data_IF_842256573740
#
_entry.id   IF_842256573740
#
_cell.length_a   1.000
_cell.length_b   1.000
_cell.length_c   1.000
_cell.angle_alpha   90.00
_cell.angle_beta   90.00
_cell.angle_gamma   90.00
#
_symmetry.space_group_name_H-M   'P 1'
#
loop_
_entity.id
_entity.type
_entity.pdbx_description
1 polymer ?
#
# COMPACT_ATOMS: atom_id res chain seq x y z
N UNK A 1 -5.28 -6.43 -11.07
CA UNK A 1 -3.86 -6.81 -10.31
C UNK A 1 -3.17 -5.49 -9.57
N UNK A 2 -2.95 -6.26 -8.47
CA UNK A 2 -2.22 -4.92 -7.40
C UNK A 2 -0.74 -5.82 -7.45
N UNK A 3 0.39 -5.22 -6.71
CA UNK A 3 1.30 -5.66 -6.28
C UNK A 3 1.44 -4.90 -4.63
N UNK A 4 1.74 -5.05 -3.69
CA UNK A 4 2.37 -5.37 -2.63
C UNK A 4 3.61 -4.70 -2.25
N UNK A 5 3.98 -3.34 -2.26
CA UNK A 5 5.65 -3.21 -2.13
C UNK A 5 6.18 -3.31 -0.63
N UNK A 6 7.02 -4.04 -0.40
CA UNK A 6 7.24 -3.91 1.18
C UNK A 6 8.75 -3.43 1.11
N UNK A 7 9.02 -1.86 1.52
CA UNK A 7 10.27 -1.72 1.47
C UNK A 7 10.28 -1.35 0.29
N UNK A 8 11.56 -1.83 -0.23
CA UNK A 8 12.28 -1.27 -1.72
C UNK A 8 12.87 -2.91 -2.11
N UNK A 9 12.86 -3.84 -1.23
CA UNK A 9 12.73 -5.30 -1.79
C UNK A 9 12.13 -6.52 -1.80
N UNK A 10 10.99 -6.12 -1.11
CA UNK A 10 9.74 -7.05 -1.66
C UNK A 10 8.59 -6.65 -2.63
N UNK A 11 8.28 -7.73 -3.54
CA UNK A 11 7.16 -7.23 -3.94
C UNK A 11 6.41 -8.46 -4.10
N UNK A 12 4.79 -8.81 -4.04
CA UNK A 12 3.95 -9.24 -3.76
C UNK A 12 2.50 -9.37 -4.52
N UNK A 13 2.48 -9.80 -5.48
CA UNK A 13 1.07 -10.00 -6.31
C UNK A 13 0.37 -10.43 -5.42
N UNK A 14 -0.60 -9.46 -6.31
CA UNK A 14 -2.42 -10.27 -5.22
C UNK A 14 -2.93 -9.79 -6.64
N UNK A 15 -4.77 -10.46 -6.59
CA UNK A 15 -5.57 -9.76 -7.18
C UNK A 15 -6.51 -9.11 -7.13
N UNK A 16 -6.31 -9.18 -5.96
CA UNK A 16 -7.94 -7.67 -5.36
C UNK A 16 -7.16 -6.26 -4.45
N UNK A 17 -7.43 -5.47 -4.83
CA UNK A 17 -7.45 -4.42 -3.59
C UNK A 17 -7.67 -4.98 -2.12
N UNK A 18 -8.59 -5.35 -2.28
CA UNK A 18 -8.91 -6.25 -1.12
C UNK A 18 -7.81 -6.82 -0.53
N UNK A 19 -7.55 -8.12 -0.67
CA UNK A 19 -6.00 -8.73 -0.41
C UNK A 19 -4.90 -7.79 -0.45
N UNK A 20 -4.81 -7.14 -1.00
CA UNK A 20 -3.30 -5.97 -0.97
C UNK A 20 -3.57 -5.20 0.13
N UNK A 21 -4.78 -4.53 0.43
CA UNK A 21 -5.18 -4.09 1.99
C UNK A 21 -4.45 -4.95 2.88
N UNK A 22 -5.53 -6.07 3.33
CA UNK A 22 -4.94 -7.24 4.02
C UNK A 22 -3.76 -7.24 4.22
N UNK A 23 -2.99 -7.80 3.48
CA UNK A 23 -1.65 -7.63 3.54
C UNK A 23 -0.84 -6.72 3.72
N UNK A 24 -0.91 -5.31 3.10
CA UNK A 24 -0.06 -4.25 3.64
C UNK A 24 -0.48 -4.04 4.89
N UNK A 25 -1.75 -4.30 5.64
CA UNK A 25 -1.72 -3.70 7.14
C UNK A 25 -1.32 -4.77 7.98
N UNK A 26 -1.14 -6.00 7.41
CA UNK A 26 -0.43 -7.05 8.56
C UNK A 26 1.31 -6.46 8.47
N UNK A 27 1.92 -6.03 7.32
CA UNK A 27 3.52 -6.13 7.08
C UNK A 27 3.06 -4.50 7.75
N UNK A 28 2.58 -3.38 7.75
CA UNK A 28 2.82 -2.79 8.04
C UNK A 28 2.74 -2.61 9.81
N UNK A 29 2.20 -3.34 10.40
CA UNK A 29 1.95 -3.39 12.08
C UNK A 29 3.10 -4.45 12.11
N UNK A 30 4.22 -5.07 11.05
CA UNK A 30 5.85 -5.81 11.45
C UNK A 30 6.43 -4.87 11.27
N UNK A 31 6.33 -3.80 10.82
CA UNK A 31 7.52 -2.53 10.78
C UNK A 31 7.62 -2.17 9.64
N UNK A 32 7.14 -2.70 8.19
CA UNK A 32 7.61 -2.57 6.80
C UNK A 32 6.78 -1.10 6.77
N UNK A 33 7.52 -0.48 5.27
CA UNK A 33 6.38 0.56 4.60
C UNK A 33 6.25 -0.48 3.33
N UNK A 34 5.26 0.33 3.47
CA UNK A 34 4.13 -0.67 2.49
C UNK A 34 3.21 0.36 1.80
N UNK A 35 3.84 -0.42 0.17
CA UNK A 35 2.75 0.36 -1.02
C UNK A 35 1.98 -0.45 -1.62
N UNK A 36 0.55 -0.10 -2.08
CA UNK A 36 -0.06 -1.36 -2.89
C UNK A 36 -0.10 -0.69 -4.12
N UNK A 37 0.02 -1.27 -4.92
CA UNK A 37 -0.01 -0.66 -6.55
C UNK A 37 -0.69 -0.79 -7.53
N UNK A 38 -1.77 -0.39 -8.09
CA UNK A 38 -2.45 -1.15 -9.22
C UNK A 38 -1.16 -1.24 -10.80
N UNK A 39 -1.08 -2.17 -10.81
CA UNK A 39 -0.12 -2.69 -12.14
C UNK A 39 -0.79 -2.18 -13.09
N UNK A 40 -1.76 -2.10 -13.26
CA UNK A 40 -2.84 -1.54 -14.84
C UNK A 40 -2.53 -0.09 -15.19
N UNK A 41 -2.25 0.57 -14.10
CA UNK A 41 -2.00 2.07 -14.23
C UNK A 41 -0.53 2.43 -13.77
N UNK A 42 -0.05 2.13 -12.27
CA UNK A 42 1.10 2.02 -12.29
C UNK A 42 0.52 3.42 -10.52
N UNK A 43 -0.45 3.45 -10.01
CA UNK A 43 -0.74 4.07 -9.40
C UNK A 43 -0.35 3.37 -7.94
N UNK A 44 -0.40 4.46 -7.03
CA UNK A 44 -0.15 3.76 -5.79
C UNK A 44 -1.46 4.58 -5.16
N UNK A 45 -2.07 2.81 -4.82
CA UNK A 45 -3.65 3.00 -4.19
C UNK A 45 -3.71 3.29 -2.80
N UNK A 46 -2.45 2.83 -1.98
CA UNK A 46 -2.19 2.76 -0.68
C UNK A 46 -1.20 3.10 -0.31
N UNK A 47 -0.93 4.29 0.88
CA UNK A 47 0.88 3.90 1.15
C UNK A 47 0.85 3.89 2.37
N UNK A 48 1.14 3.10 3.41
CA UNK A 48 1.57 3.16 4.84
C UNK A 48 3.07 3.00 5.32
N UNK A 49 3.24 4.34 6.30
CA UNK A 49 4.78 4.32 6.53
C UNK A 49 4.59 4.75 7.73
N UNK A 50 5.72 4.13 8.32
CA UNK A 50 5.95 5.00 9.65
C UNK A 50 5.66 6.03 10.13
N UNK A 51 5.75 7.08 8.83
CA UNK A 51 5.67 8.56 8.64
C UNK A 51 4.57 8.55 9.63
N UNK A 52 3.54 9.83 9.92
CA UNK A 52 2.86 9.91 11.00
C UNK A 52 1.73 9.89 10.29
N UNK A 53 1.26 9.52 8.76
CA UNK A 53 0.10 9.36 8.49
C UNK A 53 -0.39 8.62 7.38
N UNK A 54 -0.77 7.48 7.02
CA UNK A 54 -0.63 6.87 5.63
C UNK A 54 -1.98 7.78 4.80
N UNK A 55 -1.03 7.69 3.78
CA UNK A 55 -1.73 8.60 2.87
C UNK A 55 -2.70 7.27 1.78
N UNK A 56 -3.85 7.76 1.70
CA UNK A 56 -5.10 6.71 0.67
C UNK A 56 -5.24 7.97 -0.63
N UNK A 57 -4.88 6.96 -1.72
CA UNK A 57 -4.96 7.91 -2.96
C UNK A 57 -6.38 7.86 -3.50
N UNK A 58 -7.59 7.51 -2.61
CA UNK A 58 -8.98 7.74 -2.60
C UNK A 58 -9.22 8.64 -3.34
N UNK A 59 -8.06 9.95 -3.00
CA UNK A 59 -8.93 11.08 -2.53
C UNK A 59 -9.18 12.17 -1.70
N UNK A 60 -9.16 11.30 -0.44
CA UNK A 60 -9.84 11.76 0.18
C UNK A 60 -8.56 12.48 1.47
N UNK A 61 -7.74 13.18 1.17
CA UNK A 61 -7.05 12.83 2.06
C UNK A 61 -6.57 14.31 2.64
N UNK A 62 -6.42 14.76 3.54
CA UNK A 62 -6.74 15.31 4.04
C UNK A 62 -6.28 15.92 4.56
N UNK A 63 -5.36 16.82 4.93
CA UNK A 63 -4.63 17.19 5.21
C UNK A 63 -4.76 17.74 6.25
N UNK A 64 -4.97 17.86 6.39
CA UNK A 64 -4.52 18.71 7.34
C UNK A 64 -3.99 19.04 7.53
#
# INVERSE_FOLDING_TARGET
MYVVQLGREFMLPVDTLAEGMTVAVGAFKSGWEVDVINTMTGEVMVSLSDAEVPYFSTGIHEVI
#
